data_IF_462185852645
#
_entry.id   IF_462185852645
#
_cell.length_a   1.000
_cell.length_b   1.000
_cell.length_c   1.000
_cell.angle_alpha   90.00
_cell.angle_beta   90.00
_cell.angle_gamma   90.00
#
_symmetry.space_group_name_H-M   'P 1'
#
loop_
_entity.id
_entity.type
_entity.pdbx_description
1 polymer ?
#
# COMPACT_ATOMS: atom_id res chain seq x y z
N UNK A 1 -78.09 -37.77 -29.36
CA UNK A 1 -79.69 -37.54 -29.58
C UNK A 1 -79.53 -36.14 -28.53
N UNK A 2 -78.87 -35.07 -29.58
CA UNK A 2 -80.12 -34.37 -30.30
C UNK A 2 -80.97 -33.61 -28.79
N UNK A 3 -80.86 -32.38 -28.66
CA UNK A 3 -81.91 -31.27 -29.40
C UNK A 3 -81.54 -30.31 -28.58
N UNK A 4 -80.88 -28.95 -29.11
CA UNK A 4 -81.98 -27.70 -29.94
C UNK A 4 -82.85 -26.93 -28.55
N UNK A 5 -83.15 -26.16 -28.57
CA UNK A 5 -83.27 -25.17 -29.49
C UNK A 5 -83.97 -23.51 -28.66
N UNK A 6 -83.36 -22.52 -29.12
CA UNK A 6 -84.11 -21.14 -29.39
C UNK A 6 -84.30 -19.86 -28.85
N UNK A 7 -83.39 -18.86 -28.49
CA UNK A 7 -84.11 -17.78 -29.48
C UNK A 7 -85.16 -16.94 -28.38
N UNK A 8 -84.78 -16.05 -28.14
CA UNK A 8 -85.14 -14.55 -28.92
C UNK A 8 -84.65 -13.25 -28.51
N UNK A 9 -84.43 -12.55 -29.54
CA UNK A 9 -84.35 -11.07 -29.47
C UNK A 9 -85.13 -10.10 -28.82
N UNK A 10 -84.37 -8.62 -28.65
CA UNK A 10 -85.21 -7.36 -28.67
C UNK A 10 -84.28 -6.65 -27.27
N UNK A 11 -84.23 -5.62 -27.60
CA UNK A 11 -84.25 -4.17 -28.12
C UNK A 11 -82.85 -3.08 -28.41
N UNK A 12 -83.12 -2.38 -29.09
CA UNK A 12 -82.13 -1.44 -28.98
C UNK A 12 -82.47 -0.12 -28.14
N UNK A 13 -80.65 0.29 -27.03
CA UNK A 13 -81.13 1.96 -27.53
C UNK A 13 -79.26 2.22 -27.08
N UNK A 14 -79.25 3.20 -28.23
CA UNK A 14 -78.13 3.88 -28.17
C UNK A 14 -77.38 4.95 -27.06
N UNK A 15 -76.47 4.69 -26.75
CA UNK A 15 -75.86 5.72 -25.94
C UNK A 15 -74.39 5.75 -26.24
N UNK A 16 -73.95 6.54 -26.79
CA UNK A 16 -72.17 7.06 -26.48
C UNK A 16 -72.24 7.07 -25.33
N UNK A 17 -71.70 7.09 -24.55
CA UNK A 17 -70.48 7.45 -23.56
C UNK A 17 -69.28 7.17 -24.18
N UNK A 18 -68.48 8.80 -24.25
CA UNK A 18 -67.19 8.57 -24.50
C UNK A 18 -66.42 8.68 -23.22
N UNK A 19 -66.03 7.32 -22.95
CA UNK A 19 -65.26 6.96 -21.64
C UNK A 19 -63.65 7.77 -21.78
N UNK A 20 -63.30 8.67 -21.48
CA UNK A 20 -61.87 9.48 -20.98
C UNK A 20 -61.15 7.63 -20.06
N UNK A 21 -60.50 7.05 -20.90
CA UNK A 21 -59.53 6.31 -20.37
C UNK A 21 -58.11 7.45 -19.62
N UNK A 22 -58.00 7.55 -18.67
CA UNK A 22 -57.33 8.06 -18.00
C UNK A 22 -56.34 6.97 -17.44
N UNK A 23 -55.44 6.74 -18.58
CA UNK A 23 -54.13 5.63 -18.13
C UNK A 23 -53.41 6.80 -17.03
N UNK A 24 -53.23 6.54 -15.63
CA UNK A 24 -52.17 6.29 -14.85
C UNK A 24 -51.27 5.51 -15.24
N UNK A 25 -50.34 6.54 -15.27
CA UNK A 25 -48.66 5.54 -15.32
C UNK A 25 -48.67 5.93 -13.90
N UNK A 26 -48.83 4.66 -13.07
CA UNK A 26 -47.99 4.86 -11.82
C UNK A 26 -46.58 5.10 -12.29
N UNK A 27 -46.03 6.12 -12.06
CA UNK A 27 -44.71 6.55 -11.88
C UNK A 27 -44.38 5.41 -10.47
N UNK A 28 -43.70 4.86 -10.28
CA UNK A 28 -43.06 4.14 -9.56
C UNK A 28 -41.72 5.11 -9.58
N UNK A 29 -42.32 5.91 -7.90
CA UNK A 29 -41.13 6.57 -7.64
C UNK A 29 -39.97 5.78 -6.82
N UNK A 30 -38.99 5.56 -7.67
CA UNK A 30 -37.96 5.02 -7.46
C UNK A 30 -37.46 5.45 -6.14
N UNK A 31 -37.65 4.98 -4.71
CA UNK A 31 -37.26 5.39 -3.51
C UNK A 31 -35.64 5.52 -3.43
N UNK A 32 -35.27 6.53 -3.57
CA UNK A 32 -33.71 6.72 -3.33
C UNK A 32 -33.23 6.49 -2.13
N UNK A 33 -33.76 5.98 -1.41
CA UNK A 33 -33.05 5.09 -0.08
C UNK A 33 -32.19 4.28 -0.30
N UNK A 34 -30.71 4.87 0.36
CA UNK A 34 -30.18 4.19 0.58
C UNK A 34 -30.49 2.53 1.23
N UNK A 35 -29.50 1.15 0.22
CA UNK A 35 -30.07 -0.22 0.97
C UNK A 35 -29.78 -0.30 2.07
N UNK A 36 -30.82 -0.66 3.10
CA UNK A 36 -30.35 -0.75 4.62
C UNK A 36 -29.50 -2.35 4.42
N UNK A 37 -28.11 -2.28 4.99
CA UNK A 37 -27.44 -3.35 5.11
C UNK A 37 -28.01 -4.56 5.88
N UNK A 38 -29.05 -4.03 6.81
CA UNK A 38 -29.58 -5.21 7.69
C UNK A 38 -31.02 -5.92 7.12
N UNK A 39 -31.36 -5.46 6.05
CA UNK A 39 -32.27 -6.12 5.47
C UNK A 39 -31.99 -7.60 5.15
N UNK A 40 -32.86 -8.58 5.51
CA UNK A 40 -33.14 -9.74 5.73
C UNK A 40 -33.53 -10.26 4.15
N UNK A 41 -32.63 -10.62 3.53
CA UNK A 41 -32.42 -11.24 2.14
C UNK A 41 -32.76 -13.02 2.20
N UNK A 42 -33.12 -13.58 3.28
CA UNK A 42 -33.14 -15.39 3.20
C UNK A 42 -33.13 -16.28 4.80
N UNK A 43 -33.79 -16.60 5.34
CA UNK A 43 -33.70 -17.03 6.72
C UNK A 43 -33.36 -18.93 6.65
N UNK A 44 -32.55 -19.57 7.26
CA UNK A 44 -32.26 -20.79 7.37
C UNK A 44 -32.44 -21.07 8.71
N UNK A 45 -33.89 -22.02 9.38
CA UNK A 45 -34.37 -22.65 10.16
C UNK A 45 -33.77 -21.38 11.49
N UNK A 46 -34.51 -20.01 10.63
CA UNK A 46 -33.94 -19.05 12.01
C UNK A 46 -32.68 -18.12 11.98
N UNK A 47 -32.00 -18.81 11.40
CA UNK A 47 -30.82 -17.65 10.93
C UNK A 47 -31.13 -17.01 10.03
N UNK A 48 -30.89 -15.66 10.09
CA UNK A 48 -30.97 -14.55 9.06
C UNK A 48 -29.53 -14.41 8.22
N UNK A 49 -30.02 -14.49 6.87
CA UNK A 49 -29.16 -14.04 5.70
C UNK A 49 -29.54 -12.43 5.16
N UNK A 50 -28.44 -11.42 5.74
CA UNK A 50 -29.20 -10.38 5.01
C UNK A 50 -28.11 -9.52 4.58
N UNK A 51 -28.03 -8.08 3.31
CA UNK A 51 -27.47 -7.66 2.65
C UNK A 51 -25.98 -7.59 2.90
N UNK A 52 -25.90 -7.25 4.43
CA UNK A 52 -24.59 -7.31 4.64
C UNK A 52 -23.61 -8.51 4.33
N UNK A 53 -23.95 -9.78 4.73
CA UNK A 53 -23.73 -10.40 4.21
C UNK A 53 -23.20 -10.98 2.86
N UNK A 54 -24.09 -10.25 2.15
CA UNK A 54 -23.54 -10.88 0.21
C UNK A 54 -22.48 -9.98 0.02
N UNK A 55 -22.76 -8.63 0.63
CA UNK A 55 -21.48 -7.45 0.64
C UNK A 55 -20.14 -8.20 1.26
N UNK A 56 -20.28 -8.71 2.05
CA UNK A 56 -19.09 -8.83 2.64
C UNK A 56 -18.92 -10.47 1.96
N UNK A 57 -19.23 -11.51 1.48
CA UNK A 57 -19.30 -12.25 1.03
C UNK A 57 -18.29 -11.84 -0.42
N UNK A 58 -18.88 -10.91 -1.16
CA UNK A 58 -18.44 -10.58 -2.73
C UNK A 58 -16.67 -9.62 -2.19
N UNK A 59 -16.62 -9.36 -1.27
CA UNK A 59 -15.10 -8.52 -1.12
C UNK A 59 -14.24 -9.79 -0.56
N UNK A 60 -14.31 -10.86 -0.70
CA UNK A 60 -13.49 -12.26 -0.61
C UNK A 60 -13.76 -12.76 -1.59
N UNK A 61 -14.09 -12.60 -2.79
CA UNK A 61 -13.96 -13.06 -4.06
C UNK A 61 -12.51 -12.39 -4.82
N UNK A 62 -12.25 -13.54 -5.51
CA UNK A 62 -11.17 -13.74 -6.37
C UNK A 62 -11.58 -12.62 -7.83
N UNK A 63 -10.40 -11.59 -8.06
CA UNK A 63 -10.66 -10.36 -8.74
C UNK A 63 -11.22 -10.87 -10.13
N UNK A 64 -11.32 -12.43 -10.79
CA UNK A 64 -11.87 -12.73 -11.84
C UNK A 64 -13.60 -13.13 -11.80
N UNK A 65 -14.15 -12.96 -10.61
CA UNK A 65 -15.48 -12.29 -10.85
C UNK A 65 -15.64 -11.34 -10.69
N UNK A 66 -14.96 -9.99 -10.90
CA UNK A 66 -15.59 -8.96 -10.91
C UNK A 66 -16.13 -8.73 -12.43
N UNK A 67 -16.13 -9.27 -13.51
CA UNK A 67 -16.61 -9.30 -14.23
C UNK A 67 -17.38 -9.96 -14.55
N UNK A 68 -18.12 -10.33 -13.77
CA UNK A 68 -19.76 -11.17 -13.69
C UNK A 68 -20.79 -10.16 -13.67
N UNK A 69 -21.63 -10.29 -14.11
CA UNK A 69 -23.39 -9.07 -14.12
C UNK A 69 -23.29 -9.32 -12.91
N UNK A 70 -23.70 -8.09 -11.91
CA UNK A 70 -23.81 -7.90 -10.54
C UNK A 70 -25.02 -8.96 -10.14
N UNK A 71 -26.22 -8.93 -11.15
CA UNK A 71 -27.31 -9.41 -10.62
C UNK A 71 -27.24 -11.31 -10.45
N UNK A 72 -26.38 -11.58 -11.28
CA UNK A 72 -25.80 -12.82 -11.56
C UNK A 72 -24.74 -13.77 -9.92
N UNK A 73 -23.98 -12.56 -9.48
CA UNK A 73 -22.99 -12.56 -8.52
C UNK A 73 -24.01 -12.30 -7.05
N UNK A 74 -25.32 -11.28 -7.09
CA UNK A 74 -25.95 -10.99 -6.04
C UNK A 74 -26.82 -12.60 -5.96
N UNK A 75 -26.85 -13.29 -7.06
CA UNK A 75 -28.03 -14.02 -7.00
C UNK A 75 -27.29 -15.65 -5.94
N UNK A 76 -26.22 -15.69 -6.94
CA UNK A 76 -25.02 -17.01 -6.68
C UNK A 76 -24.27 -16.90 -5.24
N UNK A 77 -23.99 -15.39 -4.60
CA UNK A 77 -23.10 -15.52 -3.39
C UNK A 77 -24.94 -15.66 -2.19
N UNK A 78 -25.88 -15.37 -2.49
CA UNK A 78 -27.27 -15.53 -1.57
C UNK A 78 -27.32 -17.18 -1.49
N UNK A 79 -27.62 -17.76 -2.93
CA UNK A 79 -27.73 -19.34 -2.73
C UNK A 79 -26.44 -20.00 -1.93
N UNK A 80 -24.93 -19.62 -2.15
CA UNK A 80 -23.97 -20.00 -1.53
C UNK A 80 -24.44 -19.94 -0.29
N UNK A 81 -24.47 -18.54 0.44
CA UNK A 81 -24.63 -18.23 1.70
C UNK A 81 -25.70 -19.36 2.13
N UNK A 82 -27.34 -19.56 2.33
CA UNK A 82 -27.83 -20.38 2.38
C UNK A 82 -27.68 -21.35 2.03
N UNK A 83 -26.68 -22.43 1.52
CA UNK A 83 -25.97 -23.61 1.39
C UNK A 83 -25.49 -23.72 2.42
N UNK A 84 -24.02 -22.94 2.54
CA UNK A 84 -23.00 -22.70 4.07
C UNK A 84 -24.09 -22.58 5.48
N UNK A 85 -25.10 -21.99 5.26
CA UNK A 85 -25.81 -22.24 6.51
C UNK A 85 -26.64 -23.48 6.78
N UNK A 86 -27.28 -24.08 5.55
CA UNK A 86 -27.52 -25.35 6.12
C UNK A 86 -26.76 -26.26 6.24
N UNK A 87 -25.88 -26.42 5.55
CA UNK A 87 -24.52 -27.24 5.89
C UNK A 87 -23.94 -27.38 7.32
N UNK A 88 -23.62 -26.19 7.96
CA UNK A 88 -23.03 -25.58 9.00
C UNK A 88 -23.96 -26.06 10.19
N UNK A 89 -25.78 -25.81 9.93
CA UNK A 89 -26.17 -26.64 10.68
C UNK A 89 -26.52 -27.97 10.98
N UNK A 90 -26.44 -28.57 10.06
CA UNK A 90 -26.26 -30.25 9.64
C UNK A 90 -24.77 -30.31 10.56
N UNK A 91 -24.10 -29.94 11.00
CA UNK A 91 -22.91 -31.02 11.54
C UNK A 91 -23.13 -30.62 12.46
N UNK A 92 -23.02 -31.79 13.52
CA UNK A 92 -23.02 -32.09 14.57
C UNK A 92 -21.70 -32.40 15.15
N UNK A 93 -20.43 -32.38 14.85
CA UNK A 93 -19.30 -32.83 15.08
C UNK A 93 -18.51 -31.13 15.69
N UNK A 94 -17.51 -31.51 17.07
CA UNK A 94 -16.33 -30.38 16.76
C UNK A 94 -15.80 -30.61 16.09
N UNK A 95 -15.49 -28.90 15.81
CA UNK A 95 -14.20 -28.18 14.95
C UNK A 95 -12.93 -29.19 15.12
N UNK A 96 -12.22 -29.32 13.98
CA UNK A 96 -10.78 -29.48 13.99
C UNK A 96 -10.22 -28.73 14.83
N UNK A 97 -8.72 -29.26 15.33
CA UNK A 97 -7.70 -28.00 15.80
C UNK A 97 -7.60 -27.09 14.89
N UNK A 98 -7.31 -27.72 13.59
CA UNK A 98 -7.11 -26.44 12.86
C UNK A 98 -7.91 -25.54 12.35
N UNK A 99 -9.41 -26.46 12.28
CA UNK A 99 -10.38 -24.78 12.17
C UNK A 99 -11.11 -24.09 13.52
N UNK A 100 -10.60 -24.76 14.51
CA UNK A 100 -10.85 -23.88 15.31
C UNK A 100 -9.71 -22.51 15.76
N UNK A 101 -8.31 -23.39 15.44
CA UNK A 101 -7.26 -22.26 15.44
C UNK A 101 -7.30 -20.85 14.49
N UNK A 102 -7.52 -21.54 13.57
CA UNK A 102 -7.95 -20.72 12.14
C UNK A 102 -9.01 -19.39 12.45
N UNK A 103 -10.33 -19.76 13.05
CA UNK A 103 -11.40 -18.82 13.50
C UNK A 103 -10.63 -18.41 14.54
N UNK A 104 -9.87 -18.63 15.54
CA UNK A 104 -9.25 -18.03 16.82
C UNK A 104 -8.54 -16.48 15.93
N UNK A 105 -7.37 -17.02 14.88
CA UNK A 105 -7.11 -16.11 14.51
C UNK A 105 -7.19 -14.85 13.80
N UNK A 106 -8.12 -15.38 13.24
CA UNK A 106 -9.31 -14.50 12.15
C UNK A 106 -9.93 -13.50 13.12
N UNK A 107 -10.40 -14.01 13.82
CA UNK A 107 -11.47 -13.04 14.96
C UNK A 107 -10.18 -12.02 15.64
N UNK A 108 -9.30 -12.10 15.76
CA UNK A 108 -7.83 -11.31 16.56
C UNK A 108 -7.66 -10.43 15.50
N UNK A 109 -7.58 -10.71 14.50
CA UNK A 109 -7.24 -10.21 13.60
C UNK A 109 -7.74 -8.62 12.56
N UNK A 110 -9.29 -9.63 12.55
CA UNK A 110 -10.83 -8.87 12.23
C UNK A 110 -10.56 -7.49 13.53
N UNK A 111 -10.72 -8.11 14.73
CA UNK A 111 -10.86 -7.19 16.09
C UNK A 111 -9.67 -5.98 16.08
N UNK A 112 -8.31 -6.92 15.63
CA UNK A 112 -7.51 -5.55 15.78
C UNK A 112 -6.86 -4.89 15.08
N UNK A 113 -8.24 -5.06 13.69
CA UNK A 113 -7.94 -4.26 12.44
C UNK A 113 -9.11 -2.96 12.78
N UNK A 114 -10.02 -3.41 13.43
CA UNK A 114 -11.09 -2.58 13.74
C UNK A 114 -10.52 -1.33 14.86
N UNK A 115 -10.08 -2.26 15.90
CA UNK A 115 -9.25 -1.08 17.05
C UNK A 115 -8.25 -0.22 16.26
N UNK A 116 -6.98 -0.66 15.69
CA UNK A 116 -6.66 0.17 14.36
C UNK A 116 -7.21 1.08 13.65
N UNK A 117 -8.05 1.04 12.70
CA UNK A 117 -8.94 1.85 12.45
C UNK A 117 -9.93 2.66 13.07
N UNK A 118 -10.21 2.21 14.04
CA UNK A 118 -10.98 3.50 15.08
C UNK A 118 -9.99 4.67 15.69
N UNK A 119 -9.11 3.98 16.16
CA UNK A 119 -7.40 4.41 16.67
C UNK A 119 -7.12 5.62 15.63
N UNK A 120 -6.98 5.44 14.15
CA UNK A 120 -6.26 6.14 13.46
C UNK A 120 -7.45 6.88 12.82
N UNK A 121 -8.75 6.52 12.96
CA UNK A 121 -9.98 7.54 12.34
C UNK A 121 -10.08 9.44 12.41
N UNK A 122 -8.93 9.34 13.56
CA UNK A 122 -8.94 10.84 13.65
C UNK A 122 -7.75 11.56 12.52
N UNK A 123 -8.01 13.12 12.32
CA UNK A 123 -7.60 13.49 11.24
C UNK A 123 -5.78 13.74 11.94
N UNK A 124 -5.35 13.78 11.05
CA UNK A 124 -4.01 14.52 11.73
C UNK A 124 -3.96 15.62 12.04
N UNK A 125 -3.37 16.08 13.08
CA UNK A 125 -3.22 17.71 13.39
C UNK A 125 -2.43 18.70 12.51
N UNK A 126 -2.74 19.70 11.66
CA UNK A 126 -2.48 20.19 10.62
C UNK A 126 -0.61 21.08 11.25
N UNK A 127 -0.98 21.53 12.37
CA UNK A 127 0.22 22.45 13.63
C UNK A 127 1.27 21.26 13.71
N UNK A 128 1.44 19.79 13.53
CA UNK A 128 1.82 19.03 14.30
C UNK A 128 2.62 18.31 12.91
N UNK A 129 1.82 18.27 11.33
CA UNK A 129 2.31 17.73 10.66
C UNK A 129 3.29 18.89 10.28
N UNK A 130 3.17 20.52 9.92
CA UNK A 130 3.98 21.20 9.62
C UNK A 130 5.07 21.55 10.78
N UNK A 131 4.66 21.21 11.98
CA UNK A 131 6.22 21.21 12.94
C UNK A 131 6.88 19.53 12.63
N UNK A 132 6.13 18.89 11.98
CA UNK A 132 6.60 17.93 11.70
C UNK A 132 7.71 17.65 10.12
N UNK A 133 7.50 18.71 9.38
CA UNK A 133 7.61 19.12 8.36
C UNK A 133 8.82 20.27 8.43
N UNK A 134 8.70 21.19 9.45
CA UNK A 134 9.99 22.01 10.27
C UNK A 134 10.99 21.22 10.12
N UNK A 135 10.79 20.18 11.14
CA UNK A 135 12.29 19.41 11.67
C UNK A 135 12.79 18.60 10.75
N UNK A 136 12.05 18.08 9.85
CA UNK A 136 12.15 16.92 8.47
C UNK A 136 13.05 17.87 7.50
N UNK A 137 12.45 19.10 7.05
CA UNK A 137 13.00 19.45 6.15
C UNK A 137 13.31 21.19 6.75
N UNK A 138 14.38 21.38 6.92
CA UNK A 138 15.02 22.55 7.78
C UNK A 138 15.02 23.38 6.86
N UNK A 139 15.02 24.62 7.27
CA UNK A 139 15.40 25.92 5.87
C UNK A 139 17.37 25.66 6.07
N UNK A 140 17.37 25.40 5.17
CA UNK A 140 19.39 25.38 5.14
C UNK A 140 19.68 26.20 4.37
N UNK A 141 20.24 27.30 4.77
CA UNK A 141 21.00 28.41 3.50
C UNK A 141 22.41 28.04 2.80
N UNK A 142 22.25 28.04 1.52
CA UNK A 142 23.55 27.30 0.95
C UNK A 142 24.24 25.84 1.10
N UNK A 143 23.11 25.03 1.00
CA UNK A 143 23.23 23.78 1.11
C UNK A 143 23.18 23.04 0.11
N UNK A 144 24.81 22.08 -0.17
CA UNK A 144 24.79 21.91 -2.01
C UNK A 144 25.49 20.78 -1.81
N UNK A 145 24.07 20.05 -2.80
CA UNK A 145 24.89 18.87 -3.33
C UNK A 145 25.48 18.88 -4.77
N UNK A 146 26.84 18.03 -4.73
CA UNK A 146 27.91 17.51 -5.52
C UNK A 146 27.87 16.93 -6.28
N UNK A 147 28.02 16.71 -7.59
CA UNK A 147 28.47 15.70 -8.52
C UNK A 147 29.87 15.51 -9.13
N UNK A 148 30.65 14.56 -8.64
CA UNK A 148 31.67 14.33 -8.91
C UNK A 148 32.08 12.82 -9.55
N UNK A 149 32.97 12.90 -10.56
CA UNK A 149 33.84 11.43 -10.82
C UNK A 149 35.36 11.62 -9.74
N UNK A 150 35.79 10.41 -9.36
CA UNK A 150 36.98 10.02 -9.13
C UNK A 150 37.85 8.86 -9.80
N UNK A 151 39.37 8.77 -9.79
CA UNK A 151 39.84 7.89 -10.06
C UNK A 151 40.29 7.24 -8.67
N UNK A 152 40.35 6.26 -7.83
CA UNK A 152 41.09 5.84 -7.44
C UNK A 152 42.15 5.24 -7.46
N UNK A 153 43.61 5.19 -6.84
CA UNK A 153 44.53 4.36 -7.32
C UNK A 153 45.26 3.79 -5.63
N UNK A 154 46.59 3.03 -5.81
CA UNK A 154 47.03 3.04 -4.74
C UNK A 154 48.27 3.73 -4.22
N UNK A 155 48.76 4.67 -5.12
CA UNK A 155 49.82 5.39 -4.66
C UNK A 155 49.68 7.01 -5.31
N UNK A 156 50.36 7.93 -4.52
CA UNK A 156 50.42 9.13 -4.70
C UNK A 156 50.98 9.65 -6.05
N UNK A 157 51.94 8.75 -6.68
CA UNK A 157 52.63 9.16 -7.54
C UNK A 157 51.61 8.63 -8.66
N UNK A 158 50.88 7.47 -9.03
CA UNK A 158 49.82 7.40 -9.90
C UNK A 158 49.05 8.43 -9.97
N UNK A 159 48.75 8.90 -8.53
CA UNK A 159 47.75 9.68 -8.64
C UNK A 159 48.01 10.85 -9.85
N UNK A 160 49.43 11.56 -9.16
CA UNK A 160 50.02 12.91 -9.90
C UNK A 160 50.07 12.46 -11.18
N UNK A 161 50.66 11.12 -12.13
CA UNK A 161 50.93 10.94 -13.25
C UNK A 161 49.31 11.24 -13.95
N UNK A 162 48.27 10.78 -13.29
CA UNK A 162 46.54 10.82 -13.47
C UNK A 162 46.29 12.66 -14.11
N UNK A 163 46.81 13.30 -13.04
CA UNK A 163 47.06 14.84 -13.47
C UNK A 163 47.36 15.28 -14.40
N UNK A 164 48.87 14.89 -14.36
CA UNK A 164 49.62 14.96 -15.79
C UNK A 164 49.13 14.39 -16.57
N UNK A 165 48.21 13.47 -17.03
CA UNK A 165 47.22 12.64 -18.15
C UNK A 165 46.51 14.10 -18.87
N UNK A 166 45.38 14.03 -17.76
CA UNK A 166 44.36 15.35 -17.62
C UNK A 166 44.94 16.44 -18.22
N UNK A 167 46.28 17.19 -17.80
CA UNK A 167 46.86 18.67 -18.14
C UNK A 167 47.09 18.02 -19.85
N UNK A 168 47.87 17.03 -20.18
CA UNK A 168 47.99 17.01 -21.50
C UNK A 168 46.83 16.35 -22.28
N UNK A 169 45.78 16.80 -21.87
CA UNK A 169 44.26 16.49 -22.70
C UNK A 169 43.82 14.83 -22.58
N UNK A 170 44.10 14.11 -21.80
CA UNK A 170 43.31 13.52 -21.49
C UNK A 170 42.15 13.29 -20.76
N UNK A 171 41.08 12.23 -21.30
CA UNK A 171 40.00 12.07 -20.71
C UNK A 171 39.52 12.12 -18.97
N UNK A 172 38.82 12.30 -18.55
CA UNK A 172 38.65 11.59 -17.15
C UNK A 172 37.94 10.46 -17.11
N UNK A 173 36.81 10.45 -17.44
CA UNK A 173 36.47 9.16 -17.94
C UNK A 173 37.07 7.86 -18.21
N UNK A 174 38.23 8.39 -19.22
CA UNK A 174 38.79 6.97 -19.88
C UNK A 174 39.62 6.45 -18.98
N UNK A 175 40.62 7.71 -18.28
CA UNK A 175 41.11 7.43 -17.94
C UNK A 175 40.74 6.59 -16.07
N UNK A 176 39.65 6.87 -15.74
CA UNK A 176 38.41 6.38 -14.72
C UNK A 176 38.36 4.65 -15.20
N UNK A 177 38.29 4.28 -16.05
CA UNK A 177 37.70 2.89 -16.43
C UNK A 177 39.05 2.36 -16.47
N UNK A 178 40.34 3.03 -17.16
CA UNK A 178 41.48 2.04 -17.63
C UNK A 178 42.63 1.80 -15.99
N UNK A 179 42.25 3.29 -15.12
CA UNK A 179 43.37 3.15 -14.37
C UNK A 179 43.00 3.17 -12.68
N UNK A 180 41.50 3.40 -12.45
CA UNK A 180 40.64 3.17 -11.45
C UNK A 180 40.52 1.99 -11.15
N UNK A 181 40.83 1.87 -9.58
CA UNK A 181 40.95 0.63 -8.68
C UNK A 181 39.80 0.36 -7.96
N UNK A 182 38.79 1.56 -7.72
CA UNK A 182 37.52 2.09 -7.59
C UNK A 182 36.02 1.45 -8.24
N UNK A 183 35.18 1.22 -7.39
CA UNK A 183 33.56 0.33 -8.80
C UNK A 183 33.41 0.90 -8.97
N UNK A 184 33.19 2.40 -9.14
CA UNK A 184 32.89 3.47 -10.37
C UNK A 184 33.80 3.34 -11.59
N UNK A 185 34.97 2.66 -11.51
CA UNK A 185 35.38 3.04 -12.60
C UNK A 185 34.97 2.81 -14.26
N UNK A 186 34.29 1.63 -14.28
CA UNK A 186 33.40 1.20 -14.93
C UNK A 186 32.13 2.40 -15.79
N UNK A 187 32.04 3.34 -15.27
CA UNK A 187 30.77 4.28 -15.29
C UNK A 187 31.91 5.79 -14.99
N UNK A 188 33.16 5.33 -15.64
CA UNK A 188 33.85 7.13 -15.65
C UNK A 188 34.17 7.51 -14.55
N UNK A 189 34.49 6.93 -13.29
CA UNK A 189 34.65 7.10 -12.38
C UNK A 189 33.25 7.97 -11.74
N UNK A 190 31.63 8.20 -12.43
CA UNK A 190 30.94 8.83 -12.10
C UNK A 190 30.30 8.29 -10.45
N UNK A 191 30.15 9.63 -9.49
CA UNK A 191 29.07 9.09 -8.67
C UNK A 191 27.85 9.35 -8.00
N UNK A 192 27.43 10.07 -8.87
CA UNK A 192 25.92 10.79 -8.50
C UNK A 192 25.84 12.08 -8.25
N UNK A 193 24.95 12.06 -7.86
CA UNK A 193 24.97 13.19 -6.45
C UNK A 193 24.85 12.56 -5.23
N UNK A 194 25.79 13.90 -4.14
CA UNK A 194 25.76 13.72 -2.82
C UNK A 194 26.40 14.76 -1.95
N UNK A 195 25.60 14.82 -0.68
CA UNK A 195 25.92 15.77 0.37
C UNK A 195 26.88 15.92 1.33
N UNK A 196 26.66 16.73 2.27
CA UNK A 196 27.38 16.53 3.77
C UNK A 196 27.58 14.79 3.93
N UNK A 197 28.36 14.01 4.80
CA UNK A 197 28.24 12.91 5.17
C UNK A 197 27.96 11.84 4.81
N UNK A 198 27.84 11.76 3.29
CA UNK A 198 28.11 10.55 1.97
C UNK A 198 29.33 10.16 1.98
N UNK A 199 30.37 10.94 2.21
CA UNK A 199 31.80 10.32 1.68
C UNK A 199 32.74 10.99 2.85
N UNK A 200 33.66 9.91 2.99
CA UNK A 200 34.82 10.23 4.29
C UNK A 200 35.18 12.06 4.23
N UNK A 201 35.59 12.15 5.36
CA UNK A 201 35.67 13.96 5.24
C UNK A 201 37.04 14.09 4.46
N UNK A 202 37.75 13.33 4.34
CA UNK A 202 39.08 14.30 3.55
C UNK A 202 38.81 14.47 1.63
N UNK A 203 37.89 13.25 1.56
CA UNK A 203 37.12 13.52 0.17
C UNK A 203 36.33 14.61 -0.14
N UNK A 204 35.54 14.28 1.08
CA UNK A 204 34.27 15.84 0.94
C UNK A 204 34.49 17.18 0.99
N UNK A 205 35.95 17.42 1.56
CA UNK A 205 36.88 18.66 1.98
C UNK A 205 37.35 18.85 0.54
N UNK A 206 37.88 17.58 0.22
CA UNK A 206 38.54 18.25 -1.57
C UNK A 206 37.85 18.78 -2.51
N UNK A 207 36.58 18.21 -2.30
CA UNK A 207 34.87 18.43 -3.76
C UNK A 207 34.81 19.84 -3.18
N UNK A 208 34.56 20.28 -1.90
CA UNK A 208 33.76 21.50 -1.44
C UNK A 208 34.89 22.48 -1.79
N UNK A 209 35.74 22.37 -1.91
CA UNK A 209 36.94 23.32 -2.25
C UNK A 209 37.25 23.49 -4.13
N UNK A 210 36.70 22.80 -4.62
CA UNK A 210 36.57 23.13 -6.27
C UNK A 210 36.12 23.43 -6.64
N UNK A 211 35.81 24.16 -7.66
CA UNK A 211 34.81 25.44 -8.66
C UNK A 211 34.31 24.05 -9.22
N UNK A 212 33.48 24.10 -10.61
CA UNK A 212 32.67 23.11 -11.31
C UNK A 212 33.44 22.94 -12.20
N UNK A 213 33.88 21.57 -13.05
CA UNK A 213 34.86 21.67 -14.18
C UNK A 213 36.36 21.42 -13.70
N UNK A 214 36.49 21.66 -11.93
CA UNK A 214 37.64 21.31 -11.44
C UNK A 214 38.55 19.78 -10.79
N UNK A 215 39.21 20.14 -11.02
CA UNK A 215 40.33 18.77 -10.65
C UNK A 215 41.19 18.49 -9.61
N UNK A 216 40.44 17.80 -8.46
CA UNK A 216 41.66 18.16 -7.32
C UNK A 216 43.38 17.64 -7.37
N UNK A 217 43.76 18.09 -6.52
CA UNK A 217 45.08 17.80 -6.28
C UNK A 217 45.27 15.96 -5.46
N UNK A 218 46.43 15.14 -5.46
CA UNK A 218 45.94 13.94 -5.31
C UNK A 218 45.54 13.88 -3.41
N UNK A 219 44.09 13.33 -3.51
CA UNK A 219 43.53 13.34 -1.93
C UNK A 219 43.67 11.67 -1.62
N UNK A 220 44.49 12.11 -0.11
CA UNK A 220 44.38 10.74 0.61
C UNK A 220 43.74 10.37 2.00
N UNK A 221 42.64 8.89 1.10
CA UNK A 221 41.72 8.49 2.12
C UNK A 221 42.32 7.03 2.89
N UNK A 222 41.09 6.22 3.67
CA UNK A 222 41.89 5.26 3.94
C UNK A 222 41.24 3.94 2.73
N UNK A 223 40.93 4.69 1.79
CA UNK A 223 41.05 3.55 0.45
C UNK A 223 42.14 3.71 -0.43
N UNK A 224 42.95 4.69 -0.70
CA UNK A 224 43.97 5.18 -1.33
C UNK A 224 44.00 6.45 -1.22
N UNK A 225 44.66 7.22 -2.88
CA UNK A 225 44.30 8.14 -3.52
C UNK A 225 43.67 8.18 -4.84
N UNK A 226 43.10 9.59 -4.41
CA UNK A 226 41.89 9.93 -4.93
C UNK A 226 42.15 11.25 -6.02
N UNK A 227 42.40 10.87 -7.29
CA UNK A 227 41.79 12.27 -8.27
C UNK A 227 40.07 12.63 -8.34
N UNK A 228 39.81 13.84 -8.27
CA UNK A 228 38.57 14.10 -8.11
C UNK A 228 38.18 15.05 -9.33
N UNK A 229 36.97 14.59 -9.93
CA UNK A 229 36.67 15.82 -10.82
C UNK A 229 35.41 16.23 -10.40
N UNK A 230 35.50 17.59 -9.91
CA UNK A 230 33.46 18.04 -9.69
C UNK A 230 33.32 18.30 -10.75
N UNK A 231 31.78 17.85 -11.05
CA UNK A 231 31.37 17.93 -12.74
C UNK A 231 29.96 19.34 -12.08
N UNK A 232 29.55 19.02 -11.41
CA UNK A 232 28.64 20.50 -11.08
C UNK A 232 27.76 20.27 -9.33
N UNK A 233 27.67 21.54 -9.51
CA UNK A 233 26.83 21.83 -7.53
C UNK A 233 25.40 22.22 -8.33
N UNK A 234 24.77 21.61 -7.32
CA UNK A 234 23.34 22.50 -7.28
C UNK A 234 22.89 22.37 -5.71
N UNK A 235 21.79 23.40 -5.26
CA UNK A 235 20.85 23.93 -4.33
C UNK A 235 20.46 22.63 -3.63
N UNK A 236 20.26 22.42 -2.85
CA UNK A 236 19.36 21.27 -2.28
C UNK A 236 18.29 21.90 -2.14
N UNK A 237 16.79 21.48 -2.94
CA UNK A 237 15.82 22.35 -2.73
C UNK A 237 14.77 21.39 -1.51
N UNK A 238 14.13 22.23 -0.72
CA UNK A 238 13.31 21.76 0.24
C UNK A 238 12.36 21.64 -0.33
N UNK A 239 11.57 20.10 -0.19
CA UNK A 239 10.21 20.15 -0.89
C UNK A 239 8.95 20.93 -0.68
N UNK A 240 8.41 21.62 -1.54
CA UNK A 240 6.88 22.08 -0.78
C UNK A 240 6.13 21.23 0.43
N UNK A 241 5.57 21.80 1.47
CA UNK A 241 5.08 21.26 2.13
C UNK A 241 4.07 20.33 1.59
N UNK A 242 2.67 20.97 0.22
CA UNK A 242 1.81 20.13 0.02
C UNK A 242 2.06 19.02 -0.76
N UNK A 243 3.77 18.87 -0.95
CA UNK A 243 4.06 18.35 -2.07
C UNK A 243 4.65 16.37 -1.21
N UNK A 244 4.74 16.87 0.16
CA UNK A 244 5.39 15.62 1.08
C UNK A 244 4.39 15.45 2.23
N UNK A 245 3.07 16.32 2.25
CA UNK A 245 2.24 16.67 3.44
C UNK A 245 1.43 15.10 3.48
N UNK A 246 1.31 14.13 2.69
CA UNK A 246 0.55 12.94 2.51
C UNK A 246 1.59 11.75 3.26
N UNK A 247 2.95 11.96 3.14
CA UNK A 247 3.61 11.39 3.47
C UNK A 247 4.15 11.14 5.07
N UNK A 248 3.80 12.89 5.04
CA UNK A 248 4.38 12.97 6.80
C UNK A 248 3.11 12.53 7.52
N UNK A 249 2.16 12.88 6.81
CA UNK A 249 0.92 12.12 7.18
C UNK A 249 0.56 10.73 7.91
N UNK A 250 0.99 9.57 6.78
CA UNK A 250 1.39 8.11 6.98
C UNK A 250 2.20 8.24 8.19
N UNK A 251 3.22 8.58 8.20
CA UNK A 251 5.03 8.51 9.18
C UNK A 251 4.18 8.79 10.50
N UNK A 252 3.39 9.94 10.54
CA UNK A 252 2.96 9.95 11.83
C UNK A 252 1.59 9.65 12.11
N UNK A 253 0.78 8.95 11.38
CA UNK A 253 0.00 8.00 12.21
C UNK A 253 0.72 6.43 12.24
N UNK A 254 1.56 6.28 11.49
CA UNK A 254 2.57 4.90 12.00
C UNK A 254 3.42 4.83 13.60
N UNK A 255 3.86 6.54 13.57
CA UNK A 255 4.20 6.44 14.74
C UNK A 255 3.32 6.66 16.03
N UNK A 256 2.43 7.04 15.59
CA UNK A 256 1.00 7.16 16.81
C UNK A 256 1.39 5.57 16.77
N UNK A 257 0.64 4.87 16.17
CA UNK A 257 0.33 3.26 16.38
C UNK A 257 1.18 2.87 16.97
N UNK A 258 2.52 2.58 16.43
CA UNK A 258 3.90 2.12 17.34
C UNK A 258 3.51 2.39 18.88
N UNK A 259 3.52 3.62 19.12
CA UNK A 259 3.72 4.34 20.58
C UNK A 259 2.14 3.74 20.95
N UNK A 260 1.19 3.90 20.45
CA UNK A 260 0.06 3.47 21.35
C UNK A 260 0.34 1.78 21.61
N UNK A 261 1.03 0.69 20.37
CA UNK A 261 1.11 -0.73 20.89
C UNK A 261 2.26 -1.04 21.95
N UNK A 262 3.09 0.14 21.94
CA UNK A 262 4.20 -0.19 23.35
C UNK A 262 3.43 0.62 24.79
N UNK A 263 2.42 1.38 24.37
CA UNK A 263 1.92 1.36 26.04
C UNK A 263 0.71 0.39 26.18
N UNK A 264 0.47 -0.24 25.46
CA UNK A 264 -0.93 -1.50 25.39
C UNK A 264 0.11 -2.53 25.93
N UNK A 265 1.47 -3.10 25.39
CA UNK A 265 2.39 -3.55 25.95
C UNK A 265 3.28 -3.21 27.34
N UNK A 266 3.15 -2.36 27.48
CA UNK A 266 3.91 -2.13 29.09
C UNK A 266 2.81 -2.55 29.79
N UNK A 267 1.17 -1.93 29.85
CA UNK A 267 0.00 -2.12 30.75
C UNK A 267 -0.58 -3.53 31.05
N UNK A 268 0.35 -4.27 29.83
CA UNK A 268 -0.33 -5.81 29.37
C UNK A 268 0.53 -7.06 30.49
N UNK A 269 -0.13 -7.59 31.18
CA UNK A 269 0.72 -8.91 31.22
C UNK A 269 0.96 -9.84 30.30
N UNK A 270 2.06 -10.24 30.09
CA UNK A 270 2.62 -10.61 28.53
C UNK A 270 3.73 -11.67 29.63
N UNK A 271 2.96 -13.32 29.20
CA UNK A 271 4.12 -13.81 29.16
C UNK A 271 4.60 -14.73 28.27
N UNK A 272 6.08 -14.51 27.77
CA UNK A 272 6.46 -15.26 26.33
C UNK A 272 7.28 -17.02 26.97
N UNK A 273 7.01 -17.66 26.66
CA UNK A 273 7.56 -19.21 27.44
C UNK A 273 9.03 -18.94 26.07
N UNK A 274 9.65 -20.07 27.01
CA UNK A 274 11.70 -19.94 25.86
C UNK A 274 11.25 -20.52 24.83
N UNK A 275 11.14 -20.28 23.40
CA UNK A 275 10.95 -20.87 22.25
C UNK A 275 12.53 -21.54 21.81
N UNK A 276 13.72 -21.04 22.11
CA UNK A 276 14.91 -21.35 21.52
C UNK A 276 15.17 -23.00 21.46
N UNK A 277 14.61 -23.63 21.72
CA UNK A 277 14.52 -25.33 21.16
C UNK A 277 13.53 -25.58 20.36
N UNK A 278 12.02 -24.64 20.36
CA UNK A 278 11.77 -24.93 18.64
C UNK A 278 12.22 -24.48 17.09
N UNK A 279 12.53 -25.88 16.91
CA UNK A 279 12.66 -25.55 15.08
C UNK A 279 11.81 -24.67 14.57
N UNK A 280 12.54 -23.80 14.11
CA UNK A 280 11.34 -22.64 13.41
C UNK A 280 10.32 -23.31 12.19
N UNK A 281 10.96 -24.17 11.80
CA UNK A 281 10.61 -24.58 10.45
C UNK A 281 9.34 -25.64 11.03
N UNK A 282 9.06 -26.02 12.05
CA UNK A 282 7.65 -26.33 12.65
C UNK A 282 6.51 -25.60 11.79
N UNK A 283 6.73 -24.10 11.75
CA UNK A 283 5.58 -23.47 11.20
C UNK A 283 4.69 -24.04 9.30
N UNK A 284 5.80 -25.15 8.90
CA UNK A 284 5.24 -25.42 7.69
C UNK A 284 3.95 -26.80 8.12
N UNK A 285 4.59 -27.62 9.43
CA UNK A 285 4.13 -28.76 9.70
C UNK A 285 2.49 -28.91 9.99
N UNK A 286 1.65 -28.29 9.34
CA UNK A 286 0.15 -28.53 8.90
C UNK A 286 -0.65 -29.67 9.22
N UNK A 287 0.51 -30.69 9.69
CA UNK A 287 0.10 -32.33 9.67
C UNK A 287 -0.10 -32.08 11.61
N UNK A 288 0.31 -31.61 12.06
CA UNK A 288 0.02 -31.11 13.47
C UNK A 288 -1.21 -30.55 13.68
N UNK A 289 -2.11 -30.14 12.73
CA UNK A 289 -2.92 -29.68 13.25
C UNK A 289 -4.33 -30.58 12.77
N UNK A 290 -4.04 -31.29 12.27
CA UNK A 290 -4.88 -32.64 11.70
C UNK A 290 -5.70 -33.76 12.91
N UNK A 291 -5.25 -33.12 14.26
CA UNK A 291 -5.87 -34.56 15.26
C UNK A 291 -6.63 -33.53 15.91
#
# INVERSE_FOLDING_TARGET
MSTNLKTSLKGAATGLITGLILSTTAVFAQDDAEPDPSQVLASVNGVEITLAHVIAARANLPAEYSQLPAALLFSGLLDQLVQQALLGQSFKGELSLQSRTFLENEERAIIAGEAIAIFLSGEVDEDALRAAYEEQYPEVEDELEYRASHILVETEDEAKDIINEMENGGVFSALANERSTGPSASVGGDLGWFGDGDMVAPFFEAVVALEPGGISAPVQTQFGWHVINLVETRAVERPEFDAVRGALADQMQQSRLEDHIEELTADADVDRADVSDIDPNVITRMDLLEN
#
